data_IF_891439235165
#
_entry.id   IF_891439235165
#
_cell.length_a   1.000
_cell.length_b   1.000
_cell.length_c   1.000
_cell.angle_alpha   90.00
_cell.angle_beta   90.00
_cell.angle_gamma   90.00
#
_symmetry.space_group_name_H-M   'P 1'
#
loop_
_entity.id
_entity.type
_entity.pdbx_description
1 polymer ?
#
# COMPACT_ATOMS: atom_id res chain seq x y z
N UNK A 1 -5.54 39.69 -45.44
CA UNK A 1 -4.13 39.58 -45.03
C UNK A 1 -3.83 38.68 -44.15
N UNK A 2 -4.06 36.86 -44.30
CA UNK A 2 -3.27 36.25 -43.97
C UNK A 2 -2.37 36.06 -42.77
N UNK A 3 -2.90 35.11 -42.29
CA UNK A 3 -2.47 34.02 -40.85
C UNK A 3 -1.19 34.83 -40.06
N UNK A 4 -1.86 34.27 -38.99
CA UNK A 4 -0.30 33.55 -37.98
C UNK A 4 -1.26 32.45 -37.08
N UNK A 5 -1.30 31.15 -37.37
CA UNK A 5 -0.72 30.35 -36.40
C UNK A 5 -0.61 29.96 -35.12
N UNK A 6 -1.12 29.44 -33.79
CA UNK A 6 -0.21 29.19 -33.03
C UNK A 6 -1.39 27.97 -31.79
N UNK A 7 -1.88 27.55 -31.90
CA UNK A 7 -2.49 26.84 -31.50
C UNK A 7 -1.24 25.85 -30.63
N UNK A 8 -1.47 26.06 -29.60
CA UNK A 8 -0.34 25.44 -28.17
C UNK A 8 -1.25 24.07 -28.12
N UNK A 9 -0.41 22.74 -28.83
CA UNK A 9 -1.22 21.55 -28.20
C UNK A 9 -0.61 21.11 -27.06
N UNK A 10 -1.04 21.83 -26.03
CA UNK A 10 -0.50 21.16 -24.93
C UNK A 10 -1.41 19.72 -24.90
N UNK A 11 -0.48 18.67 -24.82
CA UNK A 11 -0.69 16.87 -24.74
C UNK A 11 -1.80 16.99 -24.03
N UNK A 12 -3.25 16.47 -24.69
CA UNK A 12 -3.88 15.97 -23.40
C UNK A 12 -3.75 14.56 -23.17
N UNK A 13 -3.48 14.76 -22.13
CA UNK A 13 -2.97 13.81 -21.12
C UNK A 13 -3.88 12.60 -21.13
N UNK A 14 -2.98 11.34 -21.37
CA UNK A 14 -3.68 10.07 -21.28
C UNK A 14 -4.83 9.74 -20.01
N UNK A 15 -5.45 8.98 -20.97
CA UNK A 15 -7.04 8.91 -20.10
C UNK A 15 -5.87 7.18 -19.21
N UNK A 16 -5.94 7.68 -18.35
CA UNK A 16 -5.66 6.71 -17.27
C UNK A 16 -7.61 6.55 -16.57
N UNK A 17 -8.25 6.01 -17.06
CA UNK A 17 -9.22 5.31 -16.71
C UNK A 17 -8.70 4.13 -15.38
N UNK A 18 -8.11 4.61 -14.08
CA UNK A 18 -7.98 3.65 -13.34
C UNK A 18 -8.96 2.81 -12.61
N UNK A 19 -9.08 1.54 -13.38
CA UNK A 19 -9.36 0.88 -12.60
C UNK A 19 -9.09 0.39 -11.14
N UNK A 20 -9.68 1.46 -10.19
CA UNK A 20 -9.82 0.72 -9.03
C UNK A 20 -10.71 -0.35 -9.02
N UNK A 21 -9.71 -1.20 -9.04
CA UNK A 21 -10.49 -2.79 -8.39
C UNK A 21 -10.39 -2.08 -6.76
N UNK A 22 -11.81 -2.12 -6.45
CA UNK A 22 -12.26 -0.90 -5.22
C UNK A 22 -11.25 -1.59 -4.13
N UNK A 23 -10.34 -1.73 -3.30
CA UNK A 23 -9.46 -2.55 -2.98
C UNK A 23 -10.03 -2.22 -1.42
N UNK A 24 -10.45 -3.34 -0.96
CA UNK A 24 -11.68 -3.56 0.46
C UNK A 24 -10.64 -4.29 1.25
N UNK A 25 -9.77 -3.52 1.96
CA UNK A 25 -8.87 -4.89 2.70
C UNK A 25 -10.37 -5.60 3.94
N UNK A 26 -11.14 -4.94 4.31
CA UNK A 26 -12.38 -5.35 4.90
C UNK A 26 -10.98 -6.10 6.49
N UNK A 27 -10.46 -4.99 7.21
CA UNK A 27 -9.85 -5.08 8.36
C UNK A 27 -10.77 -5.48 9.84
N UNK A 28 -11.89 -4.92 9.42
CA UNK A 28 -13.15 -4.63 10.68
C UNK A 28 -12.46 -3.60 11.60
N UNK A 29 -11.79 -2.63 11.30
CA UNK A 29 -11.76 -1.25 11.58
C UNK A 29 -11.76 -0.35 10.23
N UNK A 30 -12.41 0.20 10.07
CA UNK A 30 -13.37 1.30 9.22
C UNK A 30 -11.85 2.98 9.44
N UNK A 31 -11.71 3.09 9.96
CA UNK A 31 -10.42 3.69 10.17
C UNK A 31 -9.25 3.54 9.57
N UNK A 32 -8.72 2.05 10.33
CA UNK A 32 -7.78 1.12 9.57
C UNK A 32 -7.86 0.71 8.00
N UNK A 33 -9.33 0.63 7.19
CA UNK A 33 -9.50 0.26 6.07
C UNK A 33 -9.37 1.87 5.49
N UNK A 34 -9.59 2.63 5.91
CA UNK A 34 -9.12 4.20 5.20
C UNK A 34 -7.43 4.64 4.71
N UNK A 35 -7.16 4.32 6.17
CA UNK A 35 -5.51 3.97 6.16
C UNK A 35 -4.88 3.49 4.98
N UNK A 36 -4.99 2.61 5.17
CA UNK A 36 -4.93 1.44 3.96
C UNK A 36 -5.26 1.58 2.30
N UNK A 37 -6.22 2.20 2.32
CA UNK A 37 -6.67 2.66 0.89
C UNK A 37 -5.65 4.12 0.29
N UNK A 38 -5.61 4.87 1.65
CA UNK A 38 -4.80 6.06 1.46
C UNK A 38 -3.23 5.72 0.76
N UNK A 39 -2.85 4.47 1.74
CA UNK A 39 -1.67 4.14 1.57
C UNK A 39 -1.37 3.24 0.33
N UNK A 40 -2.44 2.77 -0.20
CA UNK A 40 -2.26 1.81 -1.25
C UNK A 40 -2.32 2.91 -2.31
N UNK A 41 -3.12 4.16 -2.50
CA UNK A 41 -3.14 4.99 -3.48
C UNK A 41 -1.69 5.94 -3.57
N UNK A 42 -1.12 5.81 -2.51
CA UNK A 42 0.92 6.27 -2.80
C UNK A 42 1.75 5.61 -2.77
N UNK A 43 1.53 4.22 -2.44
CA UNK A 43 2.73 3.34 -2.81
C UNK A 43 2.18 2.75 -4.62
N UNK A 44 1.30 3.05 -5.03
CA UNK A 44 0.85 2.83 -6.49
C UNK A 44 1.58 3.66 -7.44
N UNK A 45 1.70 5.10 -6.82
CA UNK A 45 2.52 6.32 -7.34
C UNK A 45 4.05 6.01 -7.47
N UNK A 46 4.01 5.17 -6.38
CA UNK A 46 5.91 5.16 -6.28
C UNK A 46 6.10 3.65 -5.82
N UNK A 47 5.80 2.71 -6.62
CA UNK A 47 5.96 1.28 -6.16
C UNK A 47 7.37 1.31 -5.83
N UNK A 48 8.49 1.36 -6.54
CA UNK A 48 9.80 1.44 -6.07
C UNK A 48 10.42 1.92 -4.78
N UNK A 49 10.17 3.15 -4.24
CA UNK A 49 10.11 3.58 -3.12
C UNK A 49 9.43 2.79 -1.84
N UNK A 50 7.49 2.24 -2.13
CA UNK A 50 7.21 1.50 -1.50
C UNK A 50 7.83 0.17 -1.11
N UNK A 51 8.45 -0.94 -1.98
CA UNK A 51 9.02 -1.74 -1.83
C UNK A 51 10.41 -1.25 -1.10
N UNK A 52 10.87 -0.82 -1.48
CA UNK A 52 12.22 -0.21 -0.85
C UNK A 52 12.34 -0.14 0.79
N UNK A 53 11.33 0.74 0.72
CA UNK A 53 10.88 0.65 2.62
C UNK A 53 10.29 -0.48 2.90
N UNK A 54 9.25 -1.48 2.55
CA UNK A 54 8.99 -2.52 3.34
C UNK A 54 9.78 -2.98 3.33
N UNK A 55 10.85 -3.55 2.22
CA UNK A 55 12.20 -4.73 2.25
C UNK A 55 13.01 -4.12 3.52
N UNK A 56 13.70 -2.56 3.51
CA UNK A 56 14.47 -2.37 4.55
C UNK A 56 13.62 -2.50 5.96
N UNK A 57 12.37 -1.94 6.60
CA UNK A 57 11.42 -2.51 7.40
C UNK A 57 11.67 -3.54 7.89
N UNK A 58 11.12 -4.72 7.40
CA UNK A 58 10.31 -5.76 7.35
C UNK A 58 12.17 -7.02 7.42
N UNK A 59 12.93 -6.79 6.80
CA UNK A 59 14.04 -8.09 6.10
C UNK A 59 13.56 -8.43 5.42
N UNK A 60 12.83 -7.97 4.31
CA UNK A 60 12.09 -8.92 3.02
C UNK A 60 12.72 -8.23 1.89
N UNK A 61 13.22 -9.32 1.40
CA UNK A 61 13.98 -8.99 -0.14
C UNK A 61 13.07 -8.71 -1.15
N UNK A 62 13.84 -7.57 -1.99
CA UNK A 62 12.93 -7.26 -3.05
C UNK A 62 12.36 -7.71 -3.83
N UNK A 63 12.82 -8.11 -4.33
CA UNK A 63 12.61 -9.95 -5.41
C UNK A 63 10.59 -10.68 -4.75
N UNK A 64 11.08 -10.65 -4.01
CA UNK A 64 9.96 -11.40 -3.24
C UNK A 64 8.85 -10.61 -2.59
N UNK A 65 9.20 -9.72 -2.34
CA UNK A 65 8.17 -8.34 -2.66
C UNK A 65 7.22 -8.51 -3.76
N UNK A 66 8.18 -8.08 -5.17
CA UNK A 66 8.06 -8.16 -6.37
C UNK A 66 7.25 -9.19 -6.77
N UNK A 67 7.63 -10.30 -6.37
CA UNK A 67 6.82 -11.26 -6.71
C UNK A 67 5.72 -11.67 -6.19
N UNK A 68 4.99 -10.80 -5.10
CA UNK A 68 3.60 -10.76 -4.40
C UNK A 68 2.77 -9.77 -5.07
N UNK A 69 3.66 -8.39 -5.67
CA UNK A 69 2.75 -8.00 -6.37
C UNK A 69 2.22 -8.64 -7.74
N UNK A 70 3.38 -9.23 -8.65
CA UNK A 70 2.99 -9.61 -9.75
C UNK A 70 2.34 -10.96 -9.62
N UNK A 71 3.28 -11.91 -9.10
CA UNK A 71 2.60 -13.45 -9.52
C UNK A 71 1.16 -13.59 -8.24
N UNK A 72 1.35 -12.73 -6.70
CA UNK A 72 0.19 -13.47 -6.27
C UNK A 72 -0.84 -12.07 -6.42
N UNK A 73 -0.89 -10.67 -7.00
CA UNK A 73 -1.69 -9.83 -7.43
C UNK A 73 -2.31 -9.19 -6.02
N UNK A 74 -1.51 -9.18 -4.94
CA UNK A 74 -1.18 -8.65 -3.93
C UNK A 74 -0.97 -6.98 -3.79
N UNK A 75 -2.16 -6.02 -3.77
CA UNK A 75 -2.31 -4.56 -3.37
C UNK A 75 -1.12 -4.32 -2.71
N UNK A 76 0.00 -3.04 -2.87
CA UNK A 76 0.68 -2.96 -2.28
C UNK A 76 0.52 -2.65 -0.92
N UNK A 77 -0.41 -2.04 -0.28
CA UNK A 77 -1.17 -1.94 1.19
C UNK A 77 -1.85 -3.20 1.81
N UNK A 78 -1.79 -4.75 0.67
CA UNK A 78 -1.90 -5.55 1.26
C UNK A 78 -0.73 -6.53 1.86
N UNK A 79 0.37 -5.88 0.74
CA UNK A 79 1.63 -6.57 0.99
C UNK A 79 2.50 -5.87 2.66
N UNK A 80 1.61 -4.65 2.87
CA UNK A 80 2.41 -4.02 3.82
C UNK A 80 1.62 -4.49 5.16
N UNK A 81 0.20 -5.02 4.93
CA UNK A 81 -0.38 -5.59 5.85
C UNK A 81 0.12 -7.05 6.06
N UNK A 82 0.61 -7.50 5.11
CA UNK A 82 1.11 -9.49 5.79
C UNK A 82 2.37 -9.06 6.27
N UNK A 83 3.04 -8.12 5.97
CA UNK A 83 4.41 -7.81 6.75
C UNK A 83 4.14 -7.36 7.95
N UNK A 84 3.23 -6.72 8.40
CA UNK A 84 3.19 -5.98 10.06
C UNK A 84 2.25 -6.84 10.72
N UNK A 85 1.60 -8.15 10.19
CA UNK A 85 1.18 -9.03 10.66
C UNK A 85 1.99 -10.49 10.52
N UNK A 86 3.20 -10.27 10.11
CA UNK A 86 4.34 -10.82 10.15
C UNK A 86 4.54 -11.07 11.26
N UNK A 87 5.23 -9.54 11.09
CA UNK A 87 6.15 -9.57 11.94
C UNK A 87 5.42 -9.16 13.56
N UNK A 88 4.89 -8.79 13.95
CA UNK A 88 3.57 -9.05 15.04
C UNK A 88 3.63 -10.45 15.79
N UNK A 89 3.05 -11.35 14.51
CA UNK A 89 2.80 -12.99 15.06
C UNK A 89 4.09 -13.55 14.89
N UNK A 90 5.16 -12.75 14.71
CA UNK A 90 6.97 -13.65 14.40
C UNK A 90 6.61 -14.47 13.59
N UNK A 91 6.08 -14.79 12.63
CA UNK A 91 5.81 -15.58 11.26
C UNK A 91 6.33 -15.05 9.90
N UNK A 92 6.82 -16.03 9.24
CA UNK A 92 7.13 -15.74 8.04
C UNK A 92 5.77 -15.38 7.16
N UNK A 93 6.21 -14.27 6.07
CA UNK A 93 5.32 -13.51 5.36
C UNK A 93 4.91 -14.48 4.19
N UNK A 94 5.14 -15.47 3.86
CA UNK A 94 4.40 -16.42 3.22
C UNK A 94 3.70 -17.22 4.19
N UNK A 95 3.44 -17.52 5.07
CA UNK A 95 2.57 -18.13 6.33
C UNK A 95 1.62 -17.15 6.23
N UNK A 96 1.65 -15.98 6.70
CA UNK A 96 0.59 -14.91 6.70
C UNK A 96 -0.20 -15.35 5.24
N UNK A 97 0.63 -14.54 4.27
CA UNK A 97 0.21 -14.61 2.60
C UNK A 97 -0.73 -16.14 2.23
N UNK A 98 -0.41 -17.18 2.68
CA UNK A 98 -0.90 -18.87 2.73
C UNK A 98 -2.45 -18.42 3.38
N UNK A 99 -1.93 -17.75 4.71
CA UNK A 99 -3.64 -17.57 5.29
C UNK A 99 -4.43 -16.46 4.74
N UNK A 100 -3.70 -15.76 4.06
CA UNK A 100 -4.39 -14.73 3.55
C UNK A 100 -5.69 -15.78 2.43
N UNK A 101 -5.08 -16.26 1.21
CA UNK A 101 -5.00 -16.86 0.29
C UNK A 101 -6.10 -17.52 0.37
N UNK A 102 -6.23 -18.48 1.81
CA UNK A 102 -7.22 -19.58 2.34
C UNK A 102 -8.63 -18.83 2.70
N UNK A 103 -8.39 -17.43 3.01
CA UNK A 103 -9.21 -16.37 3.82
C UNK A 103 -9.93 -15.27 3.00
N UNK A 104 -9.40 -14.96 1.27
CA UNK A 104 -9.58 -14.17 0.95
C UNK A 104 -10.84 -13.36 0.57
N UNK A 105 -11.66 -14.66 0.86
CA UNK A 105 -13.69 -14.08 0.57
C UNK A 105 -13.51 -13.57 2.10
N UNK A 106 -12.98 -13.18 3.27
CA UNK A 106 -13.43 -13.05 4.46
C UNK A 106 -12.62 -11.31 4.81
N UNK A 107 -11.75 -11.40 3.69
CA UNK A 107 -10.72 -10.07 4.22
C UNK A 107 -9.57 -10.38 5.07
N UNK A 108 -9.48 -9.30 5.44
CA UNK A 108 -8.03 -9.29 6.34
C UNK A 108 -8.56 -9.12 7.66
N UNK A 109 -9.24 -9.10 8.56
CA UNK A 109 -10.13 -9.10 9.68
C UNK A 109 -9.75 -10.34 10.19
N UNK A 110 -10.22 -11.38 9.01
CA UNK A 110 -10.33 -12.62 9.39
C UNK A 110 -8.60 -13.34 9.28
N UNK A 111 -7.64 -13.28 8.59
CA UNK A 111 -6.52 -12.99 8.43
C UNK A 111 -5.68 -12.95 9.59
N UNK A 112 -6.33 -11.53 10.16
CA UNK A 112 -5.72 -11.31 11.56
C UNK A 112 -5.96 -12.03 12.88
N UNK A 113 -7.50 -12.61 12.75
CA UNK A 113 -7.75 -13.52 13.83
C UNK A 113 -7.56 -14.81 13.63
N UNK A 114 -7.18 -14.92 12.81
CA UNK A 114 -6.28 -16.55 12.30
C UNK A 114 -4.70 -16.83 13.05
N UNK A 115 -4.52 -15.42 12.53
CA UNK A 115 -3.06 -14.83 13.56
C UNK A 115 -3.19 -14.61 15.07
N UNK A 116 -4.05 -14.97 15.62
CA UNK A 116 -4.58 -14.43 17.32
C UNK A 116 -4.60 -12.86 17.67
N UNK A 117 -4.55 -11.97 16.67
CA UNK A 117 -4.92 -10.55 16.29
C UNK A 117 -5.95 -10.18 16.47
N UNK A 118 -6.64 -9.95 17.52
CA UNK A 118 -8.25 -9.47 17.79
C UNK A 118 -8.60 -8.12 17.50
N UNK A 119 -9.49 -7.44 17.23
CA UNK A 119 -9.50 -6.26 16.67
C UNK A 119 -9.74 -5.46 18.36
N UNK A 120 -8.66 -4.54 18.58
CA UNK A 120 -9.00 -3.86 20.29
C UNK A 120 -7.81 -4.23 21.05
N UNK A 121 -7.12 -5.86 20.05
CA UNK A 121 -5.98 -5.87 21.22
C UNK A 121 -4.70 -4.39 21.48
N UNK A 122 -3.68 -4.69 22.08
CA UNK A 122 -2.93 -4.07 22.00
C UNK A 122 -2.06 -4.23 20.55
N UNK A 123 -2.08 -5.34 19.93
CA UNK A 123 -1.39 -5.77 18.81
C UNK A 123 -1.80 -5.00 17.63
N UNK A 124 -3.43 -5.17 17.30
CA UNK A 124 -4.07 -4.37 16.64
C UNK A 124 -3.93 -3.01 16.65
N UNK A 125 -4.06 -2.19 17.96
CA UNK A 125 -3.34 -0.71 18.41
C UNK A 125 -2.38 -0.28 17.56
N UNK A 126 -1.47 -1.40 17.39
CA UNK A 126 -0.02 -1.43 16.99
C UNK A 126 0.43 -1.28 15.52
N UNK A 127 -0.26 -2.10 14.96
CA UNK A 127 -1.16 -2.41 13.72
C UNK A 127 -1.53 -0.98 13.08
N UNK A 128 -2.46 -0.36 13.68
CA UNK A 128 -3.30 0.98 13.52
C UNK A 128 -1.96 1.93 13.58
N UNK A 129 -1.13 1.77 15.01
CA UNK A 129 -0.47 3.19 14.79
C UNK A 129 0.72 3.25 13.46
N UNK A 130 0.94 1.46 12.90
CA UNK A 130 1.82 1.57 11.88
C UNK A 130 1.48 2.01 10.59
N UNK A 131 0.71 1.68 10.23
CA UNK A 131 -0.20 1.91 9.43
C UNK A 131 -0.79 3.86 8.72
N UNK A 132 -0.92 4.39 9.76
CA UNK A 132 -0.51 5.64 10.50
C UNK A 132 0.84 6.41 10.19
N UNK A 133 1.94 6.05 10.62
CA UNK A 133 2.67 6.16 10.80
C UNK A 133 3.03 5.92 9.13
N UNK A 134 3.38 4.92 8.58
CA UNK A 134 3.53 5.21 6.69
C UNK A 134 2.59 5.90 6.41
N UNK A 135 1.88 6.33 6.15
CA UNK A 135 0.84 7.64 5.25
C UNK A 135 1.31 8.84 5.72
N UNK A 136 1.57 9.21 7.20
CA UNK A 136 2.65 9.89 7.33
C UNK A 136 3.80 10.29 6.77
N UNK A 137 4.93 9.23 7.12
CA UNK A 137 5.85 8.99 6.06
C UNK A 137 5.39 9.72 4.51
N UNK A 138 4.78 9.08 4.07
CA UNK A 138 4.33 9.19 2.48
C UNK A 138 4.04 10.31 2.18
N UNK A 139 3.30 10.94 2.97
CA UNK A 139 2.93 12.48 2.63
C UNK A 139 3.93 13.31 2.70
N UNK A 140 4.64 13.20 4.05
CA UNK A 140 5.65 14.17 3.84
C UNK A 140 7.27 14.24 2.72
N UNK A 141 7.45 12.79 2.14
CA UNK A 141 8.72 12.58 0.62
C UNK A 141 7.54 13.35 -0.23
N UNK A 142 6.13 12.99 -0.51
CA UNK A 142 5.78 13.85 -1.51
C UNK A 142 6.12 15.29 -1.71
N UNK A 143 5.71 15.83 -0.61
CA UNK A 143 5.85 17.50 -0.23
C UNK A 143 7.70 17.87 -0.26
N UNK A 144 8.42 17.04 -0.04
CA UNK A 144 9.79 17.07 -0.72
C UNK A 144 9.86 17.06 -1.90
N UNK A 145 9.51 16.11 -3.25
CA UNK A 145 9.78 16.29 -4.19
C UNK A 145 8.74 17.14 -4.65
N UNK A 146 8.18 17.97 -4.21
CA UNK A 146 7.55 18.98 -4.93
C UNK A 146 7.88 20.32 -4.76
N UNK A 147 8.89 20.72 -4.20
CA UNK A 147 9.90 22.15 -3.85
C UNK A 147 10.84 22.64 -5.30
N UNK A 148 10.58 23.11 -6.33
CA UNK A 148 11.64 22.96 -7.14
C UNK A 148 12.35 24.22 -6.33
N UNK A 149 13.89 23.68 -6.76
CA UNK A 149 15.21 24.24 -5.91
C UNK A 149 14.71 25.93 -7.24
N UNK A 150 14.67 26.71 -6.17
CA UNK A 150 14.82 27.84 -6.37
C UNK A 150 16.91 28.34 -6.80
N UNK A 151 17.30 27.69 -7.94
CA UNK A 151 18.43 28.23 -8.81
C UNK A 151 18.40 29.99 -9.23
#
# INVERSE_FOLDING_TARGET
>A
MKKFLLVSAFFTGLLAAQIAVNFNPNTGDAALDLSLNSLNVTAKADLKTFTGDISATYKIEVPKIEALITTQKLEPAEIFLAAELAAIAKKPIDEVVKTYTANKAKGWGAVAKALNIKPGSPEFKALKGKADDKNAKAKAKKETKGKPAKK
#
